data_IF_228139364996
#
_entry.id   IF_228139364996
#
_cell.length_a   1.000
_cell.length_b   1.000
_cell.length_c   1.000
_cell.angle_alpha   90.00
_cell.angle_beta   90.00
_cell.angle_gamma   90.00
#
_symmetry.space_group_name_H-M   'P 1'
#
loop_
_entity.id
_entity.type
_entity.pdbx_description
1 polymer ?
#
# COMPACT_ATOMS: atom_id res chain seq x y z
N UNK A 1 -11.37 -4.18 -13.04
CA UNK A 1 -10.22 -4.54 -12.56
C UNK A 1 -10.25 -5.05 -11.26
N UNK A 2 -9.49 -5.72 -10.27
CA UNK A 2 -9.69 -5.54 -9.04
C UNK A 2 -8.72 -4.00 -8.25
N UNK A 3 -9.05 -3.97 -7.35
CA UNK A 3 -8.37 -2.40 -6.55
C UNK A 3 -6.79 -3.18 -5.70
N UNK A 4 -6.55 -1.96 -5.60
CA UNK A 4 -5.38 -1.96 -5.06
C UNK A 4 -5.18 -1.25 -3.65
N UNK A 5 -4.73 -2.13 -2.52
CA UNK A 5 -4.82 -1.45 -1.33
C UNK A 5 -3.05 -1.95 -0.87
N UNK A 6 -3.12 -0.56 0.24
CA UNK A 6 -1.75 -0.82 1.29
C UNK A 6 -2.15 -1.71 2.58
N UNK A 7 -1.60 -2.71 3.10
CA UNK A 7 -1.81 -3.23 4.00
C UNK A 7 -0.58 -3.20 5.25
N UNK A 8 -0.64 -2.43 6.12
CA UNK A 8 -0.01 -2.44 7.35
C UNK A 8 -0.18 -3.66 8.04
N UNK A 9 0.76 -4.08 9.21
CA UNK A 9 0.71 -4.88 9.61
C UNK A 9 1.22 -4.42 11.45
N UNK A 10 1.15 -5.03 12.47
CA UNK A 10 1.51 -5.00 13.83
C UNK A 10 2.87 -4.36 14.01
N UNK A 11 3.72 -4.81 12.73
CA UNK A 11 5.44 -4.80 13.05
C UNK A 11 5.70 -3.14 12.09
N UNK A 12 4.72 -2.72 11.52
CA UNK A 12 4.77 -1.64 10.65
C UNK A 12 4.76 -2.03 9.21
N UNK A 13 5.13 -3.46 8.67
CA UNK A 13 5.93 -4.25 7.61
C UNK A 13 4.50 -3.48 6.66
N UNK A 14 4.60 -3.12 5.26
CA UNK A 14 3.46 -2.89 4.24
C UNK A 14 3.98 -3.79 3.29
N UNK A 15 2.74 -4.26 3.42
CA UNK A 15 2.55 -4.88 1.71
C UNK A 15 1.55 -4.95 0.90
N UNK A 16 2.26 -4.11 0.06
CA UNK A 16 1.82 -3.09 -1.09
C UNK A 16 2.95 -3.61 -2.46
N UNK A 17 2.02 -3.54 -3.23
CA UNK A 17 0.58 -3.19 -3.81
C UNK A 17 -0.50 -4.85 -3.56
N UNK A 18 -0.99 -5.15 -3.04
CA UNK A 18 -2.27 -5.88 -2.78
C UNK A 18 -3.25 -5.73 -2.97
N UNK A 19 -3.76 -6.78 -4.00
CA UNK A 19 -5.61 -7.10 -4.09
C UNK A 19 -5.82 -7.71 -2.68
N UNK A 20 -7.64 -6.74 -2.17
CA UNK A 20 -7.92 -7.54 -0.93
C UNK A 20 -9.02 -9.12 -1.46
N UNK A 21 -9.29 -9.91 -1.03
CA UNK A 21 -10.50 -10.88 -1.26
C UNK A 21 -10.68 -11.24 0.24
N UNK A 22 -12.38 -11.47 0.32
CA UNK A 22 -13.25 -12.31 0.80
C UNK A 22 -13.38 -13.63 0.22
N UNK A 23 -13.87 -14.38 1.28
CA UNK A 23 -14.55 -16.20 0.79
C UNK A 23 -15.80 -16.47 1.09
N UNK A 24 -16.04 -16.63 0.30
CA UNK A 24 -17.97 -17.65 1.08
C UNK A 24 -17.99 -18.71 0.80
N UNK A 25 -19.15 -18.95 1.42
CA UNK A 25 -19.40 -20.12 1.96
C UNK A 25 -19.28 -21.52 0.82
N UNK A 26 -18.65 -20.94 -0.26
CA UNK A 26 -18.40 -21.94 -1.12
C UNK A 26 -16.46 -22.41 -1.25
N UNK A 27 -16.02 -21.88 -0.66
CA UNK A 27 -14.80 -21.24 -0.98
C UNK A 27 -13.92 -20.52 -2.11
N UNK A 28 -15.47 -19.97 -2.80
CA UNK A 28 -14.47 -19.14 -3.44
C UNK A 28 -14.39 -17.70 -3.74
N UNK A 29 -13.43 -17.40 -3.89
CA UNK A 29 -12.64 -15.85 -3.62
C UNK A 29 -13.20 -14.52 -4.22
N UNK A 30 -13.48 -13.40 -3.45
CA UNK A 30 -14.26 -12.42 -4.29
C UNK A 30 -13.31 -11.00 -4.16
N UNK A 31 -13.43 -10.29 -4.93
CA UNK A 31 -12.34 -9.47 -4.39
C UNK A 31 -12.94 -8.83 -3.58
N UNK A 32 -12.39 -7.44 -2.72
CA UNK A 32 -12.91 -6.63 -2.14
C UNK A 32 -12.27 -5.42 -2.90
N UNK A 33 -13.35 -4.38 -3.48
CA UNK A 33 -12.34 -3.52 -4.05
C UNK A 33 -12.54 -2.09 -3.55
N UNK A 34 -13.98 -1.39 -2.63
CA UNK A 34 -13.84 -1.08 -1.96
C UNK A 34 -13.60 -0.71 -0.65
N UNK A 35 -13.22 0.22 0.29
CA UNK A 35 -13.28 -0.03 1.75
C UNK A 35 -14.19 -0.30 2.66
N UNK A 36 -15.50 -0.17 2.09
CA UNK A 36 -16.62 -0.33 2.77
C UNK A 36 -17.34 -1.79 2.63
N UNK A 37 -16.60 -2.27 1.72
CA UNK A 37 -16.63 -3.79 1.47
C UNK A 37 -15.35 -4.41 2.09
N UNK A 38 -14.34 -3.97 2.06
CA UNK A 38 -13.15 -4.19 3.56
C UNK A 38 -13.97 -4.18 4.63
N UNK A 39 -14.33 -2.86 4.93
CA UNK A 39 -15.18 -3.18 6.49
C UNK A 39 -16.12 -4.34 6.88
N UNK A 40 -16.94 -4.19 6.03
CA UNK A 40 -18.14 -5.27 6.21
C UNK A 40 -17.51 -6.76 6.24
N UNK A 41 -16.63 -6.95 5.44
CA UNK A 41 -16.02 -8.04 5.23
C UNK A 41 -15.44 -8.41 6.82
N UNK A 42 -14.25 -7.31 6.98
CA UNK A 42 -13.50 -7.51 8.56
C UNK A 42 -14.40 -7.61 10.13
N UNK A 43 -15.91 -6.98 10.09
CA UNK A 43 -16.71 -7.01 10.76
C UNK A 43 -17.33 -8.39 11.15
N UNK A 44 -17.82 -9.34 9.96
CA UNK A 44 -18.32 -10.46 9.81
C UNK A 44 -16.93 -11.65 9.76
N UNK A 45 -16.07 -11.79 9.14
CA UNK A 45 -14.81 -12.37 9.18
C UNK A 45 -13.54 -11.87 9.92
N UNK A 46 -13.05 -13.22 10.77
CA UNK A 46 -11.47 -12.91 11.03
C UNK A 46 -10.20 -13.16 10.61
N UNK A 47 -10.52 -13.28 9.07
CA UNK A 47 -9.78 -13.11 8.06
C UNK A 47 -10.25 -12.46 6.51
N UNK A 48 -8.85 -12.16 5.93
CA UNK A 48 -9.07 -11.67 4.49
C UNK A 48 -7.87 -11.97 4.00
N UNK A 49 -8.21 -12.13 2.78
CA UNK A 49 -7.17 -13.04 1.63
C UNK A 49 -6.85 -11.71 0.83
N UNK A 50 -5.61 -12.01 0.79
CA UNK A 50 -4.93 -10.94 -0.39
C UNK A 50 -3.83 -11.33 -1.65
N UNK A 51 -3.79 -10.70 -2.58
CA UNK A 51 -2.11 -11.10 -3.15
C UNK A 51 -1.70 -10.11 -3.62
N UNK A 52 -0.29 -10.39 -2.99
CA UNK A 52 0.81 -9.07 -3.48
C UNK A 52 1.66 -9.32 -4.69
N UNK A 53 1.04 -8.06 -5.86
CA UNK A 53 1.57 -7.74 -6.73
C UNK A 53 2.89 -7.56 -7.15
N UNK A 54 4.54 -7.07 -5.75
CA UNK A 54 5.45 -7.02 -6.09
C UNK A 54 6.15 -8.52 -6.00
N UNK A 55 5.87 -9.78 -5.53
CA UNK A 55 6.70 -10.70 -5.75
C UNK A 55 5.81 -11.28 -6.32
N UNK A 56 6.01 -11.59 -7.81
CA UNK A 56 5.70 -12.32 -9.01
C UNK A 56 5.81 -14.14 -8.97
N UNK A 57 6.63 -14.51 -8.27
CA UNK A 57 7.06 -15.33 -7.75
C UNK A 57 6.23 -16.41 -6.24
N UNK A 58 5.11 -15.10 -5.79
CA UNK A 58 4.16 -15.57 -4.90
C UNK A 58 2.82 -15.21 -5.13
N UNK A 59 2.72 -15.48 -6.50
CA UNK A 59 1.32 -15.32 -7.40
C UNK A 59 0.42 -16.26 -6.29
N UNK A 60 -0.02 -16.83 -5.56
CA UNK A 60 -0.36 -17.51 -4.65
C UNK A 60 -1.50 -16.00 -3.86
N UNK A 61 -3.00 -16.44 -3.48
CA UNK A 61 -3.67 -15.84 -2.50
C UNK A 61 -2.97 -15.97 -0.94
N UNK A 62 -2.84 -15.08 -0.54
CA UNK A 62 -2.36 -15.40 1.13
C UNK A 62 -3.52 -15.17 2.26
N UNK A 63 -3.34 -16.04 3.10
CA UNK A 63 -3.85 -15.67 4.42
C UNK A 63 -3.44 -14.01 5.74
N UNK A 64 -4.55 -13.38 5.51
CA UNK A 64 -4.11 -12.70 6.60
C UNK A 64 -4.86 -12.18 7.97
N UNK A 65 -4.84 -12.62 9.26
CA UNK A 65 -5.60 -12.73 10.30
C UNK A 65 -5.98 -11.45 11.08
N UNK A 66 -7.19 -10.58 10.72
CA UNK A 66 -7.66 -9.06 11.53
C UNK A 66 -6.78 -8.85 12.14
N UNK A 67 -6.29 -9.61 13.41
CA UNK A 67 -5.54 -9.52 14.66
C UNK A 67 -4.10 -8.82 14.03
N UNK A 68 -3.88 -9.26 13.07
CA UNK A 68 -2.56 -8.91 11.98
C UNK A 68 -2.77 -7.71 11.55
N UNK A 69 -3.39 -6.87 11.39
CA UNK A 69 -4.05 -6.14 10.67
C UNK A 69 -3.67 -4.95 11.43
N UNK A 70 -3.36 -3.94 11.10
CA UNK A 70 -3.28 -2.37 11.98
C UNK A 70 -4.23 -1.53 10.55
N UNK A 71 -3.84 -1.27 9.81
CA UNK A 71 -4.13 -0.22 8.95
C UNK A 71 -4.30 -0.34 7.63
N UNK A 72 -5.72 -0.38 6.87
CA UNK A 72 -5.71 -0.99 5.46
C UNK A 72 -5.89 0.52 4.31
N UNK A 73 -5.38 0.69 3.76
CA UNK A 73 -5.26 2.11 2.80
C UNK A 73 -5.45 1.60 1.46
N UNK A 74 -6.11 2.22 0.92
CA UNK A 74 -6.81 2.00 -0.41
C UNK A 74 -8.29 2.61 -0.76
N UNK A 75 -9.20 2.07 -1.39
CA UNK A 75 -8.56 1.79 -2.49
C UNK A 75 -7.79 2.71 -3.32
N UNK A 76 -6.16 2.65 -3.87
CA UNK A 76 -5.78 3.63 -4.07
C UNK A 76 -5.70 3.49 -5.83
N UNK A 77 -6.54 4.82 -6.56
CA UNK A 77 -6.57 4.95 -8.02
C UNK A 77 -5.08 4.78 -8.45
N UNK A 78 -5.14 3.81 -9.03
CA UNK A 78 -3.58 3.69 -9.87
C UNK A 78 -4.25 3.66 -11.37
N UNK A 79 -3.91 4.77 -12.35
CA UNK A 79 -3.83 4.82 -13.48
C UNK A 79 -3.12 3.82 -14.45
N UNK A 80 -3.46 2.19 -15.02
CA UNK A 80 -2.33 1.39 -15.17
C UNK A 80 -1.19 1.60 -15.96
N UNK A 81 -0.25 0.95 -15.40
CA UNK A 81 1.19 1.53 -15.87
C UNK A 81 1.73 1.75 -17.46
N UNK A 82 0.67 1.16 -18.30
CA UNK A 82 0.81 1.22 -19.69
C UNK A 82 0.07 2.73 -20.24
N UNK A 83 -0.40 3.56 -19.04
CA UNK A 83 -1.26 4.70 -19.65
C UNK A 83 -0.90 5.60 -18.09
N UNK A 84 0.40 5.79 -18.08
CA UNK A 84 0.75 7.10 -17.05
C UNK A 84 0.05 8.27 -17.51
N UNK A 85 -0.35 9.12 -16.76
CA UNK A 85 -0.74 10.08 -17.29
C UNK A 85 0.59 11.17 -16.97
N UNK A 86 0.79 12.39 -17.63
CA UNK A 86 1.68 13.27 -16.94
C UNK A 86 1.39 13.98 -15.96
N UNK A 87 0.27 14.15 -15.28
CA UNK A 87 0.12 13.97 -13.73
C UNK A 87 0.38 13.21 -12.71
N UNK A 88 0.72 12.33 -12.63
CA UNK A 88 1.24 11.53 -12.36
C UNK A 88 2.87 10.80 -12.21
N UNK A 89 3.50 11.97 -12.90
CA UNK A 89 4.99 12.22 -13.01
C UNK A 89 5.51 13.58 -12.37
N UNK A 90 6.71 13.38 -11.33
CA UNK A 90 7.16 14.48 -10.87
C UNK A 90 8.38 14.37 -10.60
N UNK A 91 9.22 15.52 -10.71
CA UNK A 91 10.00 15.90 -10.12
C UNK A 91 10.94 15.33 -9.12
N UNK A 92 12.04 14.99 -8.82
CA UNK A 92 12.27 14.64 -7.18
C UNK A 92 12.22 15.66 -6.49
N UNK A 93 11.72 16.72 -6.85
CA UNK A 93 11.48 17.53 -5.83
C UNK A 93 10.01 18.01 -5.11
N UNK A 94 9.36 17.58 -6.41
CA UNK A 94 7.93 17.79 -6.39
C UNK A 94 7.32 15.96 -5.45
N UNK A 95 8.13 14.99 -5.52
CA UNK A 95 7.57 13.69 -5.24
C UNK A 95 8.37 14.30 -3.95
N UNK A 96 9.26 14.68 -3.06
CA UNK A 96 9.59 15.44 -2.00
C UNK A 96 8.98 15.91 -1.34
N UNK A 97 8.65 16.93 -2.22
CA UNK A 97 7.16 17.86 -1.12
C UNK A 97 5.70 16.92 -0.72
N UNK A 98 5.36 16.63 -2.07
CA UNK A 98 4.44 15.79 -1.99
C UNK A 98 4.47 14.54 -0.91
N UNK A 99 5.45 13.91 -1.05
CA UNK A 99 5.68 12.50 0.41
C UNK A 99 6.60 13.25 2.00
N UNK A 100 6.10 14.52 1.28
CA UNK A 100 7.13 14.97 2.84
C UNK A 100 8.08 14.52 3.20
N UNK A 101 8.85 14.56 2.25
CA UNK A 101 10.38 14.48 2.35
C UNK A 101 11.56 15.26 2.07
N UNK A 102 13.05 15.07 3.54
CA UNK A 102 13.44 15.99 3.41
C UNK A 102 14.05 17.23 2.25
N UNK A 103 14.38 16.11 1.07
CA UNK A 103 14.47 16.78 -0.25
C UNK A 103 14.79 15.39 -1.65
N UNK A 104 14.67 16.03 -2.47
CA UNK A 104 14.73 14.79 -3.64
C UNK A 104 15.95 14.26 -3.71
N UNK A 105 16.85 14.05 -2.56
CA UNK A 105 17.98 13.67 -2.64
C UNK A 105 17.53 11.86 -1.69
N UNK A 106 16.65 11.87 -0.99
CA UNK A 106 16.62 10.85 -0.64
C UNK A 106 15.54 9.62 -1.92
N UNK A 107 15.01 10.44 -2.77
CA UNK A 107 14.06 9.79 -4.00
C UNK A 107 15.15 9.35 -4.88
N UNK A 108 16.12 10.16 -5.51
CA UNK A 108 17.51 10.12 -6.37
C UNK A 108 17.98 9.05 -5.33
N UNK A 109 18.37 8.75 -4.48
CA UNK A 109 19.16 7.55 -3.60
C UNK A 109 18.58 6.36 -3.73
N UNK A 110 16.60 6.34 -3.38
CA UNK A 110 16.13 4.86 -4.05
C UNK A 110 16.14 4.69 -5.47
N UNK A 111 15.91 5.87 -6.56
CA UNK A 111 16.31 5.09 -8.20
C UNK A 111 17.98 4.79 -8.03
N UNK A 112 18.80 5.22 -7.75
CA UNK A 112 20.47 5.07 -8.12
C UNK A 112 20.52 3.52 -7.32
N UNK A 113 19.71 2.93 -6.36
CA UNK A 113 20.05 1.81 -5.61
C UNK A 113 18.85 1.21 -6.04
N UNK A 114 18.20 1.29 -7.39
CA UNK A 114 17.61 0.17 -8.23
C UNK A 114 16.59 -0.26 -7.57
N UNK A 115 15.79 0.90 -6.68
CA UNK A 115 14.74 0.72 -6.02
C UNK A 115 13.34 0.59 -6.67
N UNK A 116 13.11 1.44 -7.86
CA UNK A 116 12.50 2.14 -8.84
C UNK A 116 12.39 0.96 -9.77
N UNK A 117 11.14 0.49 -10.61
CA UNK A 117 11.49 -0.14 -11.60
C UNK A 117 11.76 0.52 -12.96
N UNK A 118 11.96 0.07 -13.95
CA UNK A 118 12.56 0.68 -15.44
C UNK A 118 11.24 1.64 -15.85
N UNK A 119 10.31 1.69 -15.97
CA UNK A 119 8.99 2.17 -16.09
C UNK A 119 8.77 3.64 -15.01
N UNK A 120 9.24 3.01 -14.19
CA UNK A 120 8.90 4.14 -12.82
C UNK A 120 10.07 5.43 -12.40
N UNK A 121 11.31 5.01 -12.61
CA UNK A 121 11.75 6.59 -12.62
C UNK A 121 12.95 6.53 -13.92
N UNK A 122 12.92 7.65 -14.52
CA UNK A 122 13.89 7.87 -16.31
C UNK A 122 14.76 9.30 -15.89
N UNK A 123 15.54 9.09 -15.83
CA UNK A 123 16.42 10.50 -15.91
C UNK A 123 16.49 11.15 -17.49
N UNK A 124 16.21 12.64 -17.97
CA UNK A 124 16.43 12.87 -19.24
C UNK A 124 16.80 14.41 -18.90
N UNK A 125 17.89 14.14 -19.24
CA UNK A 125 18.90 15.06 -19.04
C UNK A 125 19.56 14.80 -18.14
N UNK A 126 19.49 16.40 -17.22
CA UNK A 126 19.71 16.54 -16.30
C UNK A 126 18.49 16.13 -14.97
N UNK A 127 17.42 15.96 -15.69
CA UNK A 127 16.28 16.31 -14.02
C UNK A 127 15.88 14.37 -14.34
N UNK A 128 15.76 13.87 -12.98
CA UNK A 128 15.09 12.82 -12.65
C UNK A 128 13.93 12.99 -12.25
N UNK A 129 12.57 12.13 -13.02
CA UNK A 129 11.06 11.94 -12.99
C UNK A 129 10.77 10.91 -12.49
N UNK A 130 9.70 10.51 -11.72
CA UNK A 130 9.60 9.51 -10.80
C UNK A 130 7.94 9.45 -11.35
N UNK A 131 7.47 8.26 -11.48
CA UNK A 131 5.77 8.13 -11.27
C UNK A 131 5.15 8.24 -9.74
N UNK A 132 4.15 8.21 -9.74
CA UNK A 132 3.26 8.40 -8.66
C UNK A 132 3.19 6.90 -8.30
N UNK A 133 2.92 5.87 -8.85
CA UNK A 133 2.71 4.68 -8.77
C UNK A 133 4.19 4.19 -8.24
N UNK A 134 5.09 4.35 -8.79
CA UNK A 134 6.68 3.89 -8.26
C UNK A 134 7.00 4.53 -7.08
N UNK A 135 6.73 5.83 -6.22
CA UNK A 135 6.67 6.45 -5.54
C UNK A 135 5.81 6.13 -4.30
N UNK A 136 4.80 6.05 -4.32
CA UNK A 136 3.85 4.97 -3.70
C UNK A 136 4.27 3.28 -3.17
N UNK A 137 4.94 2.94 -4.24
CA UNK A 137 5.46 1.48 -4.08
C UNK A 137 6.78 1.77 -3.35
N UNK A 138 7.62 2.13 -3.35
CA UNK A 138 8.93 2.79 -2.77
C UNK A 138 8.55 3.16 -1.27
N UNK A 139 7.91 4.46 -1.40
CA UNK A 139 7.73 5.08 -0.07
C UNK A 139 6.50 4.93 0.93
N UNK A 140 5.50 4.04 -0.41
CA UNK A 140 4.27 4.07 0.68
C UNK A 140 2.86 5.49 0.32
N UNK A 141 1.96 4.79 0.93
CA UNK A 141 0.93 6.09 0.32
C UNK A 141 1.61 7.55 1.13
N UNK A 142 1.05 8.52 0.42
CA UNK A 142 0.98 9.77 1.29
C UNK A 142 0.32 10.19 2.19
N UNK A 143 0.91 11.18 3.19
CA UNK A 143 0.18 11.01 4.71
C UNK A 143 -1.62 11.34 4.54
N UNK A 144 -2.01 11.93 3.95
CA UNK A 144 -3.45 12.36 3.67
C UNK A 144 -4.26 10.69 3.32
N UNK A 145 -3.11 10.06 2.32
CA UNK A 145 -4.24 8.80 1.92
C UNK A 145 -3.86 8.00 3.32
N UNK A 146 -2.82 7.84 4.10
CA UNK A 146 -2.76 7.31 4.96
C UNK A 146 -3.91 7.96 6.29
N UNK A 147 -4.41 8.96 7.06
CA UNK A 147 -5.30 9.10 7.25
C UNK A 147 -6.74 8.96 7.16
N UNK A 148 -6.90 8.66 5.47
CA UNK A 148 -8.12 7.97 5.05
C UNK A 148 -8.01 6.78 5.31
N UNK A 149 -7.28 6.23 5.61
CA UNK A 149 -7.39 4.65 5.59
C UNK A 149 -8.42 3.74 6.63
N UNK A 150 -9.03 2.77 6.67
CA UNK A 150 -9.61 1.84 7.35
C UNK A 150 -8.36 1.40 8.33
N UNK A 151 -8.69 1.68 9.86
CA UNK A 151 -8.05 1.05 10.95
C UNK A 151 -8.92 0.16 11.48
N UNK A 152 -7.86 -1.19 11.27
CA UNK A 152 -8.87 -2.60 12.01
C UNK A 152 -8.37 -2.52 13.57
N UNK A 153 -7.07 -2.27 13.66
CA UNK A 153 -6.69 -2.50 14.76
C UNK A 153 -5.72 -1.26 15.30
N UNK A 154 -6.08 -0.62 16.57
CA UNK A 154 -4.96 0.29 17.20
C UNK A 154 -4.28 -0.69 18.08
N UNK A 155 -2.69 -0.36 18.01
CA UNK A 155 -1.51 -1.12 18.29
C UNK A 155 -1.26 0.07 19.64
N UNK A 156 -1.26 -0.46 21.17
CA UNK A 156 -0.66 0.71 22.12
C UNK A 156 0.33 -0.05 22.73
N UNK A 157 1.57 0.64 22.54
CA UNK A 157 2.12 -0.21 24.20
C UNK A 157 2.05 0.24 25.15
N UNK A 158 1.90 -0.86 26.19
CA UNK A 158 1.43 -0.80 27.52
C UNK A 158 2.30 -0.47 28.50
N UNK A 159 2.55 0.11 29.77
CA UNK A 159 3.30 0.40 30.42
C UNK A 159 4.97 -0.66 30.89
N UNK A 160 4.35 -1.74 30.11
CA UNK A 160 5.23 -3.01 30.09
C UNK A 160 6.23 -3.01 28.97
N UNK A 161 5.89 -2.43 28.13
CA UNK A 161 7.08 -2.02 26.69
C UNK A 161 6.07 -3.56 25.80
N UNK A 162 4.94 -3.92 26.05
CA UNK A 162 4.24 -4.81 25.06
C UNK A 162 2.87 -4.05 24.15
N UNK A 163 3.03 -4.26 22.98
CA UNK A 163 1.91 -4.04 22.22
C UNK A 163 0.57 -4.76 22.58
N UNK A 164 -0.39 -3.61 23.14
CA UNK A 164 -1.61 -4.39 23.32
C UNK A 164 -2.25 -3.96 21.95
N UNK A 165 -3.20 -4.74 21.57
CA UNK A 165 -4.31 -4.55 20.35
C UNK A 165 -5.76 -4.26 21.05
N UNK A 166 -6.04 -2.76 20.46
CA UNK A 166 -7.34 -2.43 20.78
C UNK A 166 -8.30 -2.55 19.33
N UNK A 167 -9.14 -4.14 18.72
CA UNK A 167 -9.79 -3.66 17.91
C UNK A 167 -10.69 -2.66 17.80
N UNK A 168 -10.79 -1.90 16.72
CA UNK A 168 -11.42 -1.08 16.07
C UNK A 168 -12.74 -1.50 14.98
N UNK A 169 -12.56 -2.61 14.75
CA UNK A 169 -13.43 -3.33 14.00
C UNK A 169 -13.82 -4.45 14.28
#
# INVERSE_FOLDING_TARGET
MAELFAVYNRKHYKTWPVTLYGMDEEYQYFSLNTKEEVRTWLQTSNKIYYRDHENEKEAATKELLKSQIDTIVGPVQLESPDKVSLKEVYSLKEAANIWKLANGGTVRQAALRGKFKENEAKKSEGTWFVTHHGMLRVFGPIEDEKMDGLIVNLFVLDESGKFKTHPQL
#
